data_IF_511258508954
#
_entry.id   IF_511258508954
#
_cell.length_a   1.000
_cell.length_b   1.000
_cell.length_c   1.000
_cell.angle_alpha   90.00
_cell.angle_beta   90.00
_cell.angle_gamma   90.00
#
_symmetry.space_group_name_H-M   'P 1'
#
loop_
_entity.id
_entity.type
_entity.pdbx_description
1 polymer ?
#
# COMPACT_ATOMS: atom_id res chain seq x y z
N UNK A 1 1.30 -12.74 25.40
CA UNK A 1 0.09 -12.51 24.40
C UNK A 1 0.75 -11.32 23.48
N UNK A 2 1.38 -12.57 22.44
CA UNK A 2 1.84 -11.56 21.30
C UNK A 2 0.87 -10.69 20.79
N UNK A 3 1.50 -9.67 20.14
CA UNK A 3 1.15 -8.22 19.70
C UNK A 3 0.85 -8.36 17.80
N UNK A 4 -0.18 -8.67 17.44
CA UNK A 4 -0.67 -8.44 15.84
C UNK A 4 0.04 -7.82 14.86
N UNK A 5 0.94 -6.85 14.82
CA UNK A 5 1.48 -5.67 14.23
C UNK A 5 2.60 -6.63 13.67
N UNK A 6 2.78 -8.28 13.74
CA UNK A 6 3.99 -8.48 13.24
C UNK A 6 3.75 -8.73 11.62
N UNK A 7 2.44 -8.83 10.94
CA UNK A 7 2.54 -9.21 9.42
C UNK A 7 3.44 -7.99 8.53
N UNK A 8 3.47 -6.73 8.87
CA UNK A 8 3.81 -5.80 8.31
C UNK A 8 5.27 -4.89 8.48
N UNK A 9 4.96 -5.14 10.32
CA UNK A 9 6.62 -4.70 11.00
C UNK A 9 7.54 -6.22 9.93
N UNK A 10 7.42 -7.06 9.91
CA UNK A 10 8.21 -8.26 9.27
C UNK A 10 8.69 -7.87 7.57
N UNK A 11 7.79 -7.70 6.66
CA UNK A 11 8.20 -6.74 5.78
C UNK A 11 9.30 -6.09 5.80
N UNK A 12 8.71 -5.07 6.58
CA UNK A 12 10.11 -3.97 7.27
C UNK A 12 10.92 -5.27 8.04
N UNK A 13 10.94 -6.33 8.05
CA UNK A 13 12.20 -6.89 9.35
C UNK A 13 12.79 -7.03 7.62
N UNK A 14 12.36 -7.51 6.74
CA UNK A 14 13.06 -8.13 5.21
C UNK A 14 14.31 -6.85 4.93
N UNK A 15 13.19 -5.93 4.78
CA UNK A 15 14.08 -4.83 4.58
C UNK A 15 14.92 -4.30 5.58
N UNK A 16 14.74 -4.19 6.81
CA UNK A 16 15.90 -3.78 8.26
C UNK A 16 16.38 -4.89 8.01
N UNK A 17 16.72 -6.20 7.52
CA UNK A 17 17.82 -7.01 8.14
C UNK A 17 18.67 -6.71 6.94
N UNK A 18 18.42 -6.24 5.91
CA UNK A 18 19.19 -6.05 4.91
C UNK A 18 20.31 -4.85 4.96
N UNK A 19 19.67 -3.37 5.52
CA UNK A 19 20.02 -2.73 6.23
C UNK A 19 21.24 -2.58 6.76
N UNK A 20 21.16 -3.45 8.55
CA UNK A 20 21.81 -3.51 9.44
C UNK A 20 22.98 -4.29 9.31
N UNK A 21 23.87 -5.16 8.79
CA UNK A 21 24.82 -5.71 8.71
C UNK A 21 26.22 -5.44 8.08
N UNK A 22 25.67 -4.12 7.00
CA UNK A 22 26.91 -3.55 6.42
C UNK A 22 27.75 -2.79 7.20
N UNK A 23 27.75 -2.84 8.49
CA UNK A 23 28.41 -2.28 8.88
C UNK A 23 29.76 -2.54 9.84
N UNK A 24 30.69 -2.87 8.85
CA UNK A 24 32.01 -3.42 8.70
C UNK A 24 33.11 -3.46 7.85
N UNK A 25 34.14 -2.68 8.08
CA UNK A 25 35.24 -2.18 7.56
C UNK A 25 35.50 -2.50 5.87
N UNK A 26 36.38 -1.22 5.22
CA UNK A 26 36.60 -0.95 4.06
C UNK A 26 37.56 -2.03 3.35
N UNK A 27 36.82 -2.46 2.53
CA UNK A 27 37.97 -3.24 1.37
C UNK A 27 37.90 -1.94 -0.24
N UNK A 28 39.04 -1.68 -0.51
CA UNK A 28 38.91 -1.34 -2.72
C UNK A 28 39.56 -2.11 -2.90
N UNK A 29 39.32 -2.68 -4.14
CA UNK A 29 39.55 -3.43 -5.11
C UNK A 29 38.68 -3.68 -6.07
N UNK A 30 39.66 -3.52 -7.47
CA UNK A 30 39.56 -3.25 -8.31
C UNK A 30 39.02 -4.85 -9.55
N UNK A 31 37.91 -4.90 -9.68
CA UNK A 31 37.57 -6.12 -10.21
C UNK A 31 36.41 -5.95 -10.96
N UNK A 32 36.34 -5.74 -13.04
CA UNK A 32 36.14 -6.91 -13.42
C UNK A 32 35.00 -7.24 -13.82
N UNK A 33 33.83 -7.02 -13.53
CA UNK A 33 32.75 -7.58 -13.86
C UNK A 33 31.74 -6.15 -14.33
N UNK A 34 30.51 -6.66 -15.16
CA UNK A 34 30.00 -5.67 -15.14
C UNK A 34 29.01 -4.59 -13.85
N UNK A 35 30.07 -3.73 -13.72
CA UNK A 35 29.28 -3.10 -12.11
C UNK A 35 28.30 -2.86 -12.46
N UNK A 36 27.35 -3.96 -11.05
CA UNK A 36 26.20 -3.76 -11.23
C UNK A 36 26.11 -2.04 -10.31
N UNK A 37 25.13 -1.04 -11.34
CA UNK A 37 25.33 0.11 -11.51
C UNK A 37 23.69 0.68 -10.39
N UNK A 38 24.15 -0.17 -8.88
CA UNK A 38 23.25 -0.04 -7.92
C UNK A 38 22.53 1.52 -7.43
N UNK A 39 23.76 2.18 -7.74
CA UNK A 39 23.30 3.91 -7.56
C UNK A 39 21.84 4.19 -8.55
N UNK A 40 22.44 3.95 -9.63
CA UNK A 40 21.43 4.36 -10.95
C UNK A 40 20.40 3.53 -10.95
N UNK A 41 20.46 2.00 -10.13
CA UNK A 41 19.08 1.54 -9.42
C UNK A 41 18.51 1.91 -8.84
N UNK A 42 18.92 2.65 -8.06
CA UNK A 42 18.26 3.39 -6.46
C UNK A 42 17.47 4.53 -7.17
N UNK A 43 18.09 5.57 -7.69
CA UNK A 43 17.61 6.59 -8.57
C UNK A 43 16.82 6.25 -9.42
N UNK A 44 16.92 5.46 -10.21
CA UNK A 44 15.20 5.21 -10.72
C UNK A 44 14.12 4.42 -10.19
N UNK A 45 15.02 3.59 -8.89
CA UNK A 45 13.64 3.29 -8.21
C UNK A 45 13.17 4.66 -7.14
N UNK A 46 13.56 5.71 -6.79
CA UNK A 46 13.43 6.80 -6.00
C UNK A 46 12.59 8.01 -7.40
N UNK A 47 12.94 7.90 -8.48
CA UNK A 47 12.40 8.64 -9.16
C UNK A 47 10.55 8.05 -9.46
N UNK A 48 10.52 6.48 -9.69
CA UNK A 48 9.20 6.36 -9.19
C UNK A 48 8.14 6.57 -7.98
N UNK A 49 9.45 6.70 -6.74
CA UNK A 49 8.30 6.41 -5.33
C UNK A 49 8.53 8.53 -5.09
N UNK A 50 8.92 9.10 -5.62
CA UNK A 50 9.30 10.60 -5.53
C UNK A 50 8.00 11.34 -6.72
N UNK A 51 7.10 11.27 -7.39
CA UNK A 51 5.82 10.97 -7.97
C UNK A 51 4.90 11.52 -7.22
N UNK A 52 4.63 10.39 -6.63
CA UNK A 52 4.09 10.54 -5.40
C UNK A 52 3.43 10.91 -4.31
N UNK A 53 4.70 11.93 -4.02
CA UNK A 53 4.57 13.14 -3.07
C UNK A 53 4.62 14.47 -3.24
N UNK A 54 4.31 15.29 -4.32
CA UNK A 54 5.00 16.33 -5.14
C UNK A 54 3.62 17.35 -5.19
N UNK A 55 2.47 16.77 -4.77
CA UNK A 55 2.21 17.64 -3.93
C UNK A 55 1.23 17.59 -2.48
N UNK A 56 1.85 18.53 -1.55
CA UNK A 56 2.10 18.43 -0.17
C UNK A 56 0.92 18.63 0.70
N UNK A 57 -0.26 18.86 -0.19
CA UNK A 57 -1.92 19.25 0.06
C UNK A 57 -2.11 17.67 -0.37
N UNK A 58 -2.15 17.42 -1.20
CA UNK A 58 -3.11 15.79 -1.70
C UNK A 58 -2.93 14.71 -0.17
N UNK A 59 -1.93 14.63 -0.19
CA UNK A 59 -2.04 13.06 1.34
C UNK A 59 -2.67 13.70 2.47
N UNK A 60 -2.35 14.68 3.20
CA UNK A 60 -3.37 15.28 4.32
C UNK A 60 -4.70 15.64 4.21
N UNK A 61 -5.24 15.87 2.64
CA UNK A 61 -6.38 16.42 2.38
C UNK A 61 -7.19 14.66 2.09
N UNK A 62 -6.82 13.76 1.66
CA UNK A 62 -6.91 12.44 1.65
C UNK A 62 -7.43 11.99 2.87
N UNK A 63 -6.59 11.67 4.49
CA UNK A 63 -6.52 11.71 5.54
C UNK A 63 -7.64 12.10 6.29
N UNK A 64 -8.11 13.93 5.57
CA UNK A 64 -9.20 14.49 6.21
C UNK A 64 -10.72 13.79 5.80
N UNK A 65 -10.42 13.49 4.69
CA UNK A 65 -11.58 13.15 3.51
C UNK A 65 -12.31 11.66 4.54
N UNK A 66 -11.29 11.00 4.40
CA UNK A 66 -10.94 9.82 5.24
C UNK A 66 -11.92 9.64 7.28
N UNK A 67 -11.00 10.25 7.76
CA UNK A 67 -11.90 10.81 8.76
C UNK A 67 -13.50 10.97 8.93
N UNK A 68 -13.42 11.96 7.76
CA UNK A 68 -15.34 12.53 7.58
C UNK A 68 -15.74 11.33 7.44
N UNK A 69 -15.87 10.36 6.23
CA UNK A 69 -16.42 9.17 6.42
C UNK A 69 -16.72 7.89 7.07
N UNK A 70 -15.26 8.15 8.30
CA UNK A 70 -15.43 7.45 9.22
C UNK A 70 -16.04 7.95 10.67
N UNK A 71 -16.22 9.42 10.94
CA UNK A 71 -16.97 9.74 12.11
C UNK A 71 -18.13 10.18 11.85
N UNK A 72 -18.98 10.61 10.41
CA UNK A 72 -20.34 11.75 10.68
C UNK A 72 -21.66 11.08 10.77
N UNK A 73 -21.26 9.42 10.87
CA UNK A 73 -22.84 8.98 11.29
C UNK A 73 -22.56 7.90 11.97
N UNK A 74 -23.66 7.16 12.85
CA UNK A 74 -23.50 6.55 13.67
C UNK A 74 -23.65 4.67 13.38
N UNK A 75 -23.48 4.82 11.88
CA UNK A 75 -23.15 3.32 11.22
C UNK A 75 -21.93 3.47 10.37
N UNK A 76 -20.65 2.69 10.40
CA UNK A 76 -19.63 2.43 9.43
C UNK A 76 -19.93 2.53 8.28
N UNK A 77 -19.72 3.28 7.20
CA UNK A 77 -19.61 3.29 5.86
C UNK A 77 -18.41 2.23 5.42
N UNK A 78 -18.28 1.53 4.52
CA UNK A 78 -17.51 0.62 4.56
C UNK A 78 -16.03 1.35 3.40
N UNK A 79 -16.57 2.86 2.98
CA UNK A 79 -15.73 3.21 2.45
C UNK A 79 -14.81 4.15 3.52
N UNK A 80 -15.13 4.14 4.75
CA UNK A 80 -14.61 4.37 5.84
C UNK A 80 -13.67 3.18 6.52
N UNK A 81 -14.27 2.06 5.85
CA UNK A 81 -13.29 0.65 6.00
C UNK A 81 -12.02 0.49 4.54
N UNK A 82 -12.15 1.48 3.74
CA UNK A 82 -11.35 1.53 2.61
C UNK A 82 -10.92 2.78 2.96
N UNK A 83 -10.99 3.68 3.24
CA UNK A 83 -10.59 4.98 3.46
C UNK A 83 -10.00 5.43 5.06
N UNK A 84 -9.88 5.18 6.19
CA UNK A 84 -9.55 5.29 7.32
C UNK A 84 -8.80 4.43 8.52
N UNK A 85 -8.26 5.40 9.28
CA UNK A 85 -7.26 4.92 10.00
C UNK A 85 -7.74 3.76 10.57
N UNK A 86 -8.91 3.20 10.66
CA UNK A 86 -9.88 2.13 11.30
C UNK A 86 -9.23 0.95 10.78
N UNK A 87 -8.80 0.28 9.81
CA UNK A 87 -7.78 -1.02 9.55
C UNK A 87 -6.59 -0.66 9.61
N UNK A 88 -6.33 -0.64 10.95
CA UNK A 88 -4.96 -1.70 11.14
C UNK A 88 -5.02 -2.93 10.12
N UNK A 89 -4.27 -3.60 9.06
CA UNK A 89 -3.88 -5.15 8.64
C UNK A 89 -3.68 -5.48 9.73
N UNK A 90 -4.01 -5.08 10.94
CA UNK A 90 -4.18 -6.46 12.06
C UNK A 90 -4.93 -7.21 11.63
N UNK A 91 -5.09 -7.75 10.81
CA UNK A 91 -6.08 -9.08 11.76
C UNK A 91 -6.36 -9.33 12.66
N UNK A 92 -7.33 -8.56 13.18
CA UNK A 92 -8.14 -8.62 14.88
C UNK A 92 -8.60 -9.86 14.38
N UNK A 93 -7.79 -10.97 15.07
CA UNK A 93 -8.80 -12.20 14.73
C UNK A 93 -9.59 -12.26 15.97
N UNK A 94 -10.30 -11.48 16.80
CA UNK A 94 -10.90 -10.86 17.69
C UNK A 94 -12.40 -10.19 16.92
N UNK A 95 -12.42 -9.23 15.35
CA UNK A 95 -13.18 -9.14 14.75
C UNK A 95 -13.32 -10.40 13.18
N UNK A 96 -12.55 -10.68 13.37
CA UNK A 96 -12.81 -11.99 12.27
C UNK A 96 -13.89 -12.77 12.83
N UNK A 97 -13.12 -13.55 13.99
CA UNK A 97 -13.94 -14.55 14.90
C UNK A 97 -15.54 -13.44 15.28
N UNK A 98 -16.08 -12.31 15.82
CA UNK A 98 -16.75 -11.56 15.73
C UNK A 98 -17.63 -11.64 14.52
N UNK A 99 -17.44 -11.57 13.44
CA UNK A 99 -17.87 -11.94 12.30
C UNK A 99 -18.48 -13.51 11.81
N UNK A 100 -17.29 -14.24 12.32
CA UNK A 100 -17.74 -15.43 12.15
C UNK A 100 -18.70 -16.04 12.77
N UNK A 101 -18.51 -15.65 14.57
CA UNK A 101 -19.63 -15.74 15.24
C UNK A 101 -20.79 -15.21 15.25
N UNK A 102 -21.07 -14.21 14.61
CA UNK A 102 -22.57 -13.94 14.46
C UNK A 102 -22.68 -14.33 13.33
N UNK A 103 -22.17 -14.75 12.03
CA UNK A 103 -22.23 -15.29 10.74
C UNK A 103 -22.74 -17.15 10.90
N UNK A 104 -22.14 -17.85 11.96
CA UNK A 104 -22.24 -18.93 12.52
C UNK A 104 -23.05 -20.00 13.38
N UNK A 105 -23.55 -18.34 14.05
CA UNK A 105 -24.53 -18.70 15.06
C UNK A 105 -26.00 -19.66 14.79
N UNK A 106 -25.95 -19.59 13.35
CA UNK A 106 -27.09 -19.91 12.71
C UNK A 106 -26.92 -21.48 12.45
N UNK A 107 -26.79 -22.81 13.45
CA UNK A 107 -27.26 -23.79 12.90
C UNK A 107 -28.40 -24.44 12.39
N UNK A 108 -28.34 -23.91 11.40
CA UNK A 108 -29.83 -24.81 10.94
C UNK A 108 -29.59 -24.19 9.05
N UNK A 109 -29.32 -25.14 8.16
CA UNK A 109 -29.60 -25.43 6.89
C UNK A 109 -30.51 -24.59 6.30
N UNK A 110 -30.01 -23.03 5.83
CA UNK A 110 -30.65 -22.21 4.77
C UNK A 110 -29.70 -21.60 4.56
N UNK A 111 -29.18 -21.47 2.65
CA UNK A 111 -28.64 -20.92 2.15
C UNK A 111 -28.50 -19.16 2.78
N UNK A 112 -27.33 -18.82 3.65
CA UNK A 112 -27.23 -17.69 4.12
C UNK A 112 -27.24 -16.76 3.23
N UNK A 113 -27.86 -15.93 2.46
CA UNK A 113 -27.52 -14.94 1.36
C UNK A 113 -25.96 -14.52 1.79
N UNK A 114 -25.43 -13.99 0.77
CA UNK A 114 -23.95 -13.66 1.04
C UNK A 114 -23.97 -11.99 1.67
N UNK A 115 -23.22 -11.83 2.71
CA UNK A 115 -23.23 -10.68 3.43
C UNK A 115 -23.16 -9.27 2.07
N UNK A 116 -24.24 -8.67 2.24
CA UNK A 116 -25.01 -7.15 1.48
C UNK A 116 -23.30 -6.66 2.47
N UNK A 117 -22.02 -6.46 1.92
CA UNK A 117 -21.65 -5.11 2.41
C UNK A 117 -22.32 -3.79 2.08
N UNK A 118 -23.11 -3.24 3.59
CA UNK A 118 -23.47 -2.00 3.22
C UNK A 118 -23.44 -1.07 2.36
N UNK A 119 -24.03 0.08 1.99
CA UNK A 119 -23.33 0.82 0.65
C UNK A 119 -21.77 1.53 0.99
N UNK A 120 -20.83 1.47 0.31
CA UNK A 120 -19.62 1.80 0.12
C UNK A 120 -19.81 3.33 0.87
N UNK A 121 -20.52 4.24 0.22
CA UNK A 121 -20.36 6.03 0.66
C UNK A 121 -21.72 5.96 1.50
N UNK A 122 -22.06 6.77 2.18
CA UNK A 122 -23.23 7.16 2.63
C UNK A 122 -24.53 7.68 1.99
N UNK A 123 -25.62 6.77 1.76
CA UNK A 123 -26.75 7.35 0.94
C UNK A 123 -27.05 8.78 1.24
N UNK A 124 -26.89 9.26 2.26
CA UNK A 124 -27.33 10.60 2.61
C UNK A 124 -26.21 11.87 1.82
N UNK A 125 -25.65 11.47 1.96
CA UNK A 125 -24.43 12.16 1.40
C UNK A 125 -24.34 12.02 -0.33
N UNK A 126 -24.90 11.08 -0.91
CA UNK A 126 -24.73 11.03 -2.71
C UNK A 126 -25.40 12.30 -3.59
N UNK A 127 -24.52 12.48 -4.31
CA UNK A 127 -24.42 13.87 -5.10
C UNK A 127 -24.66 15.58 -4.24
N UNK A 128 -23.72 14.79 -3.19
CA UNK A 128 -24.08 16.29 -2.47
C UNK A 128 -22.29 16.46 -2.29
N UNK A 129 -21.43 17.91 -2.33
CA UNK A 129 -20.49 18.39 -2.24
C UNK A 129 -20.52 18.85 -0.70
N UNK A 130 -19.42 18.52 -0.12
CA UNK A 130 -18.64 19.11 1.27
C UNK A 130 -17.83 19.95 1.38
N UNK A 131 -17.54 20.97 1.74
CA UNK A 131 -16.38 22.12 2.13
C UNK A 131 -16.19 22.17 3.49
N UNK A 132 -14.99 22.83 3.89
CA UNK A 132 -14.72 22.59 5.31
C UNK A 132 -15.11 23.72 5.86
N UNK A 133 -15.91 23.52 7.27
CA UNK A 133 -16.18 24.32 7.70
C UNK A 133 -14.97 24.66 8.69
N UNK A 134 -14.49 26.18 9.00
CA UNK A 134 -13.45 26.29 9.73
C UNK A 134 -13.72 26.50 11.05
N UNK A 135 -15.13 26.94 11.45
CA UNK A 135 -15.83 27.17 12.91
C UNK A 135 -16.07 25.83 13.98
N UNK A 136 -15.97 24.57 13.00
CA UNK A 136 -16.67 23.83 13.52
C UNK A 136 -15.56 22.37 13.55
N UNK A 137 -13.94 22.95 12.37
CA UNK A 137 -13.14 21.92 11.98
C UNK A 137 -13.29 20.47 11.43
N UNK A 138 -14.07 20.84 10.44
CA UNK A 138 -14.71 19.53 9.78
C UNK A 138 -15.75 19.75 8.38
N UNK A 139 -15.69 18.71 7.40
CA UNK A 139 -16.28 18.79 6.10
C UNK A 139 -17.81 18.62 6.62
N UNK A 140 -18.60 19.64 5.81
CA UNK A 140 -19.54 20.03 5.84
C UNK A 140 -20.80 20.17 4.56
N UNK A 141 -21.66 19.58 4.65
CA UNK A 141 -22.37 19.68 3.35
C UNK A 141 -22.95 21.00 2.82
N UNK A 142 -22.49 21.70 1.57
CA UNK A 142 -23.06 22.49 0.99
C UNK A 142 -24.03 22.42 0.07
N UNK A 143 -25.08 23.11 0.11
CA UNK A 143 -26.34 22.47 -0.50
C UNK A 143 -26.27 23.55 -1.43
N UNK A 144 -25.34 24.78 -1.61
CA UNK A 144 -25.40 25.33 -2.58
C UNK A 144 -24.58 24.96 -3.95
N UNK A 145 -23.48 24.03 -3.10
CA UNK A 145 -22.82 23.46 -4.68
C UNK A 145 -22.71 22.64 -5.24
N UNK A 146 -23.43 22.88 -6.38
CA UNK A 146 -23.54 21.47 -7.78
C UNK A 146 -22.85 20.76 -8.34
N UNK A 147 -22.64 19.71 -8.93
CA UNK A 147 -21.74 19.18 -10.08
C UNK A 147 -20.92 17.66 -9.50
N UNK A 148 -21.74 17.19 -7.90
CA UNK A 148 -20.88 16.02 -7.37
C UNK A 148 -21.69 14.88 -8.46
N UNK A 149 -20.80 13.95 -8.32
CA UNK A 149 -21.37 12.99 -9.16
C UNK A 149 -22.60 12.29 -8.01
N UNK A 150 -23.92 11.54 -8.96
CA UNK A 150 -25.02 11.18 -8.33
C UNK A 150 -25.12 10.03 -7.32
N UNK A 151 -23.82 9.22 -7.48
CA UNK A 151 -23.31 7.92 -7.28
C UNK A 151 -21.99 8.36 -6.58
N UNK A 152 -22.14 9.04 -5.82
CA UNK A 152 -20.58 9.26 -5.38
C UNK A 152 -21.10 10.95 -4.16
N UNK A 153 -19.48 11.21 -3.54
CA UNK A 153 -19.42 12.48 -2.55
C UNK A 153 -18.06 13.55 -3.36
N UNK A 154 -18.62 14.65 -3.55
CA UNK A 154 -17.09 15.62 -3.64
C UNK A 154 -16.71 15.92 -2.37
N UNK A 155 -15.42 16.52 -2.02
CA UNK A 155 -14.80 17.10 -1.09
C UNK A 155 -14.27 18.02 -1.71
N UNK A 156 -14.50 19.56 -1.12
CA UNK A 156 -13.43 20.65 -1.75
C UNK A 156 -12.11 20.23 -1.02
N UNK A 157 -11.14 20.34 -1.87
CA UNK A 157 -9.51 20.41 -1.44
C UNK A 157 -8.85 21.16 -1.54
N UNK A 158 -8.12 21.76 -0.23
CA UNK A 158 -7.86 23.08 0.22
C UNK A 158 -6.00 22.98 0.36
N UNK A 159 -5.51 24.16 0.27
CA UNK A 159 -4.23 24.20 1.08
C UNK A 159 -4.25 23.85 2.23
N UNK A 160 -2.96 23.25 2.85
CA UNK A 160 -3.40 22.76 3.78
C UNK A 160 -1.78 23.24 4.88
N UNK A 161 -2.23 23.42 5.99
CA UNK A 161 -0.95 23.80 7.06
C UNK A 161 -0.07 23.06 7.33
N UNK A 162 1.26 22.64 7.28
CA UNK A 162 1.90 21.73 6.96
C UNK A 162 2.19 21.25 8.49
N UNK A 163 2.47 21.84 9.46
CA UNK A 163 2.41 21.45 11.05
C UNK A 163 0.91 21.32 11.63
N UNK A 164 -0.07 22.01 11.37
CA UNK A 164 -1.33 21.17 11.62
C UNK A 164 -2.37 20.08 10.90
N UNK A 165 -1.56 20.26 9.66
CA UNK A 165 -2.00 18.78 9.12
C UNK A 165 -3.88 19.26 8.51
N UNK A 166 -4.21 20.35 9.31
CA UNK A 166 -6.05 20.82 8.53
C UNK A 166 -6.02 22.28 7.33
N UNK A 167 -6.86 22.19 6.81
CA UNK A 167 -6.66 23.22 5.78
C UNK A 167 -6.41 24.70 6.32
N UNK A 168 -5.30 25.48 5.49
CA UNK A 168 -5.12 26.76 6.02
C UNK A 168 -6.09 27.94 6.25
N UNK A 169 -5.90 28.83 7.32
CA UNK A 169 -6.78 29.72 7.23
C UNK A 169 -6.27 31.16 6.78
N UNK A 170 -6.87 31.81 6.04
CA UNK A 170 -7.95 32.16 5.56
C UNK A 170 -8.21 30.74 4.22
N UNK A 171 -9.03 29.76 4.23
CA UNK A 171 -9.06 28.86 3.07
C UNK A 171 -8.70 29.04 2.07
N UNK A 172 -7.61 28.28 1.09
CA UNK A 172 -7.40 28.49 0.17
C UNK A 172 -8.24 27.35 -0.55
N UNK A 173 -8.87 27.65 -1.40
CA UNK A 173 -9.30 26.25 -2.36
C UNK A 173 -8.50 26.36 -3.90
N UNK A 174 -7.99 24.80 -3.37
CA UNK A 174 -6.91 24.35 -4.95
C UNK A 174 -8.11 23.38 -5.57
N UNK A 175 -9.50 22.44 -5.51
CA UNK A 175 -10.23 22.18 -6.43
C UNK A 175 -11.08 20.99 -5.42
N UNK A 176 -11.16 19.78 -5.99
CA UNK A 176 -12.04 18.73 -5.29
C UNK A 176 -11.24 17.51 -5.50
N UNK A 177 -11.84 17.14 -4.24
CA UNK A 177 -11.58 15.10 -4.24
C UNK A 177 -13.05 14.61 -4.67
N UNK A 178 -13.24 13.76 -5.69
CA UNK A 178 -14.40 12.90 -5.86
C UNK A 178 -14.48 11.49 -5.37
N UNK A 179 -15.12 10.79 -4.99
CA UNK A 179 -15.15 9.32 -4.55
C UNK A 179 -16.80 8.79 -4.99
N UNK A 180 -16.59 7.88 -5.98
CA UNK A 180 -17.77 7.41 -6.36
C UNK A 180 -18.07 5.76 -6.12
N UNK A 181 -19.28 5.35 -5.84
CA UNK A 181 -19.39 3.81 -5.91
C UNK A 181 -19.53 3.54 -7.30
N UNK A 182 -19.31 2.55 -7.58
CA UNK A 182 -19.09 1.95 -9.14
C UNK A 182 -19.18 0.55 -8.46
N UNK A 183 -19.32 -0.07 -7.51
CA UNK A 183 -19.51 -1.89 -7.15
C UNK A 183 -21.08 -1.98 -8.30
N UNK A 184 -20.97 -3.28 -8.79
CA UNK A 184 -22.23 -3.79 -9.58
C UNK A 184 -22.01 -4.60 -8.39
N UNK A 185 -23.34 -5.55 -9.11
CA UNK A 185 -23.72 -7.01 -8.62
C UNK A 185 -22.76 -8.43 -8.72
N UNK A 186 -21.65 -8.24 -9.76
CA UNK A 186 -20.95 -9.11 -10.11
C UNK A 186 -19.39 -8.10 -9.42
N UNK A 187 -19.09 -7.44 -9.49
CA UNK A 187 -18.05 -6.58 -8.88
C UNK A 187 -17.88 -6.78 -7.12
N UNK A 188 -17.11 -6.83 -6.84
CA UNK A 188 -16.56 -6.67 -5.22
C UNK A 188 -17.16 -5.32 -4.71
N UNK A 189 -17.05 -4.57 -3.88
CA UNK A 189 -17.16 -3.03 -3.37
C UNK A 189 -16.04 -2.64 -4.28
N UNK A 190 -16.74 -1.68 -5.11
CA UNK A 190 -15.48 -0.68 -5.50
C UNK A 190 -15.64 0.62 -5.65
N UNK A 191 -14.70 1.17 -5.65
CA UNK A 191 -14.33 2.81 -4.73
C UNK A 191 -13.90 3.67 -6.67
N UNK A 192 -14.23 4.25 -6.70
CA UNK A 192 -13.57 5.55 -7.67
C UNK A 192 -13.21 6.31 -7.26
N UNK A 193 -12.08 6.94 -7.06
CA UNK A 193 -11.08 8.19 -6.13
C UNK A 193 -10.57 8.96 -7.57
N UNK A 194 -10.90 10.73 -7.81
CA UNK A 194 -10.61 11.20 -8.62
C UNK A 194 -10.30 12.67 -8.01
N UNK A 195 -8.77 13.20 -8.09
CA UNK A 195 -8.47 14.33 -7.84
C UNK A 195 -8.16 15.45 -8.45
N UNK A 196 -9.12 16.82 -8.72
CA UNK A 196 -8.30 17.67 -9.53
C UNK A 196 -8.42 18.79 -9.23
N UNK A 197 -7.13 19.49 -9.33
CA UNK A 197 -6.86 20.89 -8.60
C UNK A 197 -6.96 21.72 -9.75
N UNK A 198 -8.23 23.11 -9.51
CA UNK A 198 -8.55 24.09 -10.20
C UNK A 198 -8.13 25.52 -9.92
N UNK A 199 -7.09 25.83 -9.37
CA UNK A 199 -6.46 26.84 -8.69
C UNK A 199 -5.56 27.09 -10.29
N UNK A 200 -5.06 26.48 -11.19
CA UNK A 200 -4.73 27.03 -12.59
C UNK A 200 -5.26 27.67 -13.37
N UNK A 201 -4.61 27.80 -14.48
CA UNK A 201 -5.80 28.39 -15.78
C UNK A 201 -6.31 27.15 -16.57
N UNK A 202 -6.00 25.88 -15.91
CA UNK A 202 -6.43 25.09 -16.33
C UNK A 202 -6.46 23.75 -15.41
N UNK A 203 -7.88 22.89 -15.53
CA UNK A 203 -7.90 22.02 -14.49
C UNK A 203 -6.99 20.58 -15.04
N UNK A 204 -6.10 19.82 -13.77
CA UNK A 204 -5.30 18.78 -13.51
C UNK A 204 -5.55 18.40 -12.99
N UNK A 205 -6.39 17.08 -13.34
CA UNK A 205 -6.51 15.66 -12.54
C UNK A 205 -5.45 15.26 -11.71
N UNK A 206 -5.04 15.30 -10.66
CA UNK A 206 -3.58 14.67 -9.82
C UNK A 206 -3.70 13.45 -9.45
N UNK A 207 -5.19 12.88 -9.16
CA UNK A 207 -5.06 11.17 -9.42
C UNK A 207 -6.70 11.23 -9.81
N UNK A 208 -6.22 9.68 -10.33
CA UNK A 208 -7.93 9.14 -10.98
C UNK A 208 -6.90 7.57 -10.94
N UNK A 209 -8.21 6.72 -9.73
CA UNK A 209 -7.72 5.58 -9.99
C UNK A 209 -9.03 4.60 -9.20
N UNK A 210 -9.21 3.52 -9.20
CA UNK A 210 -10.35 2.61 -8.42
C UNK A 210 -9.47 1.67 -7.72
N UNK A 211 -10.01 1.72 -6.38
CA UNK A 211 -9.95 0.59 -4.78
C UNK A 211 -11.04 -0.20 -4.91
N UNK A 212 -10.89 -1.73 -5.26
CA UNK A 212 -11.71 -2.82 -5.22
C UNK A 212 -11.20 -3.78 -4.21
N UNK A 213 -12.15 -3.89 -3.41
CA UNK A 213 -12.21 -5.22 -2.04
C UNK A 213 -13.47 -6.18 -2.30
N UNK A 214 -13.02 -7.48 -2.50
CA UNK A 214 -13.62 -8.65 -2.06
C UNK A 214 -13.66 -9.43 -0.64
N UNK A 215 -14.44 -10.41 -0.08
CA UNK A 215 -14.64 -10.86 1.11
C UNK A 215 -15.61 -12.58 0.47
N UNK A 216 -14.49 -13.34 0.30
CA UNK A 216 -15.78 -14.78 0.22
C UNK A 216 -15.69 -15.67 1.30
N UNK A 217 -16.61 -16.32 2.27
CA UNK A 217 -16.60 -16.80 2.99
C UNK A 217 -17.18 -18.52 2.64
N UNK A 218 -17.26 -18.91 1.81
CA UNK A 218 -17.89 -19.95 1.52
C UNK A 218 -16.97 -21.25 1.68
N UNK A 219 -16.63 -21.82 2.79
CA UNK A 219 -15.71 -22.75 3.09
C UNK A 219 -14.28 -22.35 3.60
N UNK A 220 -13.96 -21.77 2.50
CA UNK A 220 -12.29 -20.80 2.63
C UNK A 220 -12.50 -19.25 2.81
N UNK A 221 -11.96 -18.83 3.80
CA UNK A 221 -12.23 -17.01 4.48
C UNK A 221 -10.81 -16.57 3.46
N UNK A 222 -11.48 -15.79 2.28
CA UNK A 222 -10.44 -14.98 1.43
C UNK A 222 -10.94 -13.44 1.28
N UNK A 223 -9.57 -12.67 1.40
CA UNK A 223 -9.98 -11.63 1.72
C UNK A 223 -9.31 -11.37 0.23
N UNK A 224 -9.46 -9.78 -0.73
CA UNK A 224 -8.36 -9.23 -1.52
C UNK A 224 -8.91 -7.90 -1.76
N UNK A 225 -7.81 -7.17 -1.94
CA UNK A 225 -8.14 -5.64 -1.99
C UNK A 225 -6.92 -5.28 -3.28
N UNK A 226 -7.65 -4.55 -4.41
CA UNK A 226 -6.65 -4.20 -5.58
C UNK A 226 -7.21 -2.73 -5.60
N UNK A 227 -5.71 -1.83 -6.41
CA UNK A 227 -5.93 -0.60 -6.96
C UNK A 227 -5.35 -0.32 -7.91
N UNK A 228 -5.64 0.50 -8.55
CA UNK A 228 -5.17 0.76 -10.46
C UNK A 228 -5.53 1.75 -10.78
N UNK A 229 -4.68 2.66 -11.40
CA UNK A 229 -4.69 4.24 -11.62
C UNK A 229 -3.88 4.83 -11.86
N UNK A 230 -3.70 5.90 -11.97
CA UNK A 230 -2.51 7.21 -11.51
C UNK A 230 -2.52 7.88 -10.88
N UNK A 231 -1.33 8.92 -10.45
CA UNK A 231 -1.33 9.81 -9.63
C UNK A 231 -0.25 10.96 -10.51
N UNK A 232 -0.40 12.05 -10.38
CA UNK A 232 0.67 13.36 -10.77
C UNK A 232 0.81 14.71 -10.46
N UNK A 233 1.75 15.25 -10.59
CA UNK A 233 1.90 16.33 -10.14
C UNK A 233 1.81 17.64 -11.55
N UNK A 234 1.38 16.96 -12.00
CA UNK A 234 1.04 17.82 -13.49
C UNK A 234 2.57 18.00 -14.35
N UNK A 235 3.48 17.43 -14.08
CA UNK A 235 4.54 17.22 -14.74
C UNK A 235 5.05 15.78 -14.83
N UNK A 236 5.17 15.06 -13.46
CA UNK A 236 5.45 13.91 -13.64
C UNK A 236 3.76 13.10 -13.52
N UNK A 237 4.17 11.40 -13.92
CA UNK A 237 2.85 10.38 -13.68
C UNK A 237 3.42 8.96 -13.32
N UNK A 238 2.98 9.09 -12.08
CA UNK A 238 3.11 7.75 -11.52
C UNK A 238 1.95 6.65 -12.33
N UNK A 239 1.96 5.57 -12.96
CA UNK A 239 0.67 4.87 -12.99
C UNK A 239 1.60 3.44 -11.88
N UNK A 240 0.21 2.80 -11.65
CA UNK A 240 0.65 1.85 -10.62
C UNK A 240 -0.85 0.59 -11.14
N UNK A 241 -0.38 -0.08 -10.54
CA UNK A 241 -1.24 -1.79 -10.12
C UNK A 241 -0.85 -2.33 -8.82
N UNK A 242 -2.03 -2.77 -8.12
CA UNK A 242 -1.65 -3.08 -6.77
C UNK A 242 -2.82 -4.16 -6.38
N UNK A 243 -2.07 -5.06 -6.26
CA UNK A 243 -3.02 -6.29 -5.63
C UNK A 243 -2.41 -7.33 -4.55
N UNK A 244 -3.84 -8.05 -3.14
CA UNK A 244 -3.01 -8.05 -2.19
C UNK A 244 -4.05 -9.31 -1.86
N UNK A 245 -3.74 -10.59 -1.81
CA UNK A 245 -5.14 -11.74 -1.76
C UNK A 245 -4.50 -12.16 -0.24
N UNK A 246 -5.27 -12.35 0.89
CA UNK A 246 -5.25 -13.57 1.59
C UNK A 246 -6.08 -14.32 1.93
N UNK A 247 -5.85 -15.66 2.25
CA UNK A 247 -6.34 -16.88 2.11
C UNK A 247 -6.14 -17.52 3.43
N UNK A 248 -7.38 -18.13 4.25
CA UNK A 248 -7.21 -18.98 5.66
C UNK A 248 -8.57 -20.25 5.28
N UNK A 249 -7.60 -21.01 4.44
CA UNK A 249 -8.48 -22.57 4.13
C UNK A 249 -9.34 -22.95 5.47
N UNK A 250 -10.42 -23.91 4.94
CA UNK A 250 -11.41 -24.11 6.40
C UNK A 250 -10.59 -24.99 6.94
N UNK A 251 -10.47 -25.30 8.81
CA UNK A 251 -9.72 -25.66 9.80
C UNK A 251 -8.45 -25.92 9.95
N UNK A 252 -7.99 -24.95 8.70
CA UNK A 252 -6.50 -24.64 8.73
C UNK A 252 -6.34 -23.90 9.96
N UNK A 253 -4.55 -23.52 10.56
CA UNK A 253 -4.51 -22.53 11.16
C UNK A 253 -3.16 -22.06 10.55
N UNK A 254 -2.81 -22.03 9.30
CA UNK A 254 -1.97 -21.42 8.18
C UNK A 254 -2.81 -20.42 7.15
N UNK A 255 -2.59 -18.84 7.18
CA UNK A 255 -2.94 -18.00 6.58
C UNK A 255 -1.70 -17.80 5.51
N UNK A 256 -2.20 -17.88 4.27
CA UNK A 256 -1.56 -17.52 2.93
C UNK A 256 -1.85 -16.09 2.60
N UNK A 257 -0.80 -15.68 2.25
CA UNK A 257 -0.93 -14.16 1.19
C UNK A 257 -0.07 -13.70 0.37
N UNK A 258 -0.48 -13.49 -0.89
CA UNK A 258 0.24 -13.00 -1.88
C UNK A 258 0.11 -11.40 -2.37
N UNK A 259 1.39 -10.61 -2.76
CA UNK A 259 0.85 -9.25 -2.97
C UNK A 259 1.58 -9.07 -4.70
N UNK A 260 1.24 -8.01 -5.22
CA UNK A 260 1.74 -7.71 -6.69
C UNK A 260 1.29 -5.93 -6.55
N UNK A 261 2.18 -5.47 -6.68
CA UNK A 261 2.75 -4.13 -6.94
C UNK A 261 3.31 -3.92 -7.95
N UNK A 262 2.66 -3.34 -8.81
CA UNK A 262 3.64 -2.55 -9.91
C UNK A 262 3.31 -1.45 -10.11
N UNK A 263 4.74 -0.35 -10.46
CA UNK A 263 4.70 1.16 -10.35
C UNK A 263 5.49 1.72 -11.49
N UNK A 264 4.94 2.62 -12.57
CA UNK A 264 5.75 2.86 -13.51
C UNK A 264 6.05 4.59 -13.82
N UNK A 265 6.36 4.89 -14.05
CA UNK A 265 7.13 6.77 -14.51
C UNK A 265 7.99 6.67 -15.08
N UNK A 266 8.17 7.67 -15.84
CA UNK A 266 9.02 8.05 -16.99
C UNK A 266 9.89 7.18 -17.58
N UNK A 267 9.56 5.63 -17.95
CA UNK A 267 9.89 4.49 -18.49
C UNK A 267 10.41 3.92 -17.77
N UNK A 268 10.59 3.57 -16.08
CA UNK A 268 10.78 2.71 -15.20
C UNK A 268 9.93 2.37 -14.90
N UNK A 269 9.80 0.91 -14.74
CA UNK A 269 8.91 0.22 -14.26
C UNK A 269 9.96 -0.49 -12.56
N UNK A 270 8.83 -0.69 -11.60
CA UNK A 270 9.19 -1.43 -10.30
C UNK A 270 7.65 -2.37 -9.98
N UNK A 271 7.97 -3.70 -9.85
CA UNK A 271 7.17 -4.92 -9.56
C UNK A 271 8.09 -5.52 -8.40
N UNK A 272 7.04 -5.88 -6.90
CA UNK A 272 6.88 -6.05 -6.22
C UNK A 272 6.22 -7.37 -6.14
N UNK A 273 6.66 -8.85 -6.00
CA UNK A 273 5.99 -10.03 -5.90
C UNK A 273 6.30 -9.96 -4.38
N UNK A 274 5.30 -10.75 -3.86
CA UNK A 274 5.11 -11.37 -2.58
C UNK A 274 4.57 -12.47 -2.22
N UNK A 275 5.13 -13.56 -1.51
CA UNK A 275 4.32 -14.34 -0.79
C UNK A 275 4.59 -14.96 0.44
N UNK A 276 3.60 -15.62 1.45
CA UNK A 276 3.88 -15.64 2.35
C UNK A 276 3.18 -16.64 3.09
N UNK A 277 3.08 -17.02 3.97
CA UNK A 277 2.21 -18.34 5.25
C UNK A 277 2.56 -18.29 6.55
N UNK A 278 1.54 -17.45 7.14
CA UNK A 278 1.99 -17.64 8.65
C UNK A 278 0.78 -18.62 9.05
N UNK A 279 1.16 -19.01 10.66
CA UNK A 279 0.59 -19.81 11.07
C UNK A 279 -0.32 -19.23 12.80
N UNK A 280 -1.45 -18.56 12.58
CA UNK A 280 -2.59 -18.17 12.66
C UNK A 280 -2.55 -18.01 14.52
N UNK A 281 -1.89 -19.46 15.06
CA UNK A 281 -1.79 -19.65 16.42
C UNK A 281 -1.04 -19.33 17.43
N UNK A 282 0.44 -19.07 16.78
CA UNK A 282 1.79 -18.63 17.07
C UNK A 282 1.49 -17.00 16.63
N UNK A 283 1.18 -16.86 15.79
CA UNK A 283 1.60 -15.44 14.70
C UNK A 283 3.05 -15.71 14.15
N UNK A 284 3.82 -16.36 14.28
CA UNK A 284 4.64 -17.27 13.03
C UNK A 284 4.63 -17.15 12.10
N UNK A 285 5.20 -16.85 11.14
CA UNK A 285 5.46 -16.90 9.10
C UNK A 285 6.38 -18.46 9.90
N UNK A 286 5.76 -18.49 8.74
CA UNK A 286 5.98 -20.55 8.43
C UNK A 286 6.86 -20.20 6.74
N UNK A 287 6.77 -18.95 5.97
CA UNK A 287 7.76 -18.46 5.22
C UNK A 287 6.98 -17.84 4.35
N UNK A 288 8.30 -17.22 3.76
CA UNK A 288 7.90 -15.44 3.31
C UNK A 288 8.77 -15.51 1.77
N UNK A 289 8.20 -14.84 0.79
CA UNK A 289 8.89 -14.77 -0.23
C UNK A 289 8.77 -13.15 -1.37
N UNK A 290 10.12 -12.70 -1.15
CA UNK A 290 10.03 -11.28 -1.85
C UNK A 290 10.63 -11.26 -2.66
N UNK A 291 10.26 -10.87 -4.05
CA UNK A 291 10.90 -10.29 -5.40
C UNK A 291 10.40 -9.22 -6.22
N UNK A 292 11.64 -8.24 -5.95
CA UNK A 292 11.65 -6.83 -6.34
C UNK A 292 12.03 -6.49 -7.43
N UNK A 293 11.66 -6.22 -8.72
CA UNK A 293 12.25 -6.04 -9.88
C UNK A 293 11.77 -4.42 -10.15
N UNK A 294 13.88 -3.95 -10.59
CA UNK A 294 13.67 -2.67 -11.13
C UNK A 294 13.69 -2.51 -12.53
N UNK A 295 12.69 -2.29 -13.50
CA UNK A 295 13.71 -2.15 -14.95
C UNK A 295 13.41 -0.97 -15.62
N UNK A 296 14.37 -0.34 -16.64
CA UNK A 296 14.24 0.75 -17.03
C UNK A 296 14.58 0.20 -18.63
N UNK A 297 14.31 -0.01 -19.83
CA UNK A 297 14.32 -0.56 -21.24
C UNK A 297 14.64 -2.02 -20.55
N UNK A 298 16.48 -1.77 -21.29
CA UNK A 298 16.89 -3.26 -21.15
C UNK A 298 17.47 -4.02 -20.05
N UNK A 299 17.45 -2.48 -19.02
CA UNK A 299 18.69 -2.78 -17.78
C UNK A 299 17.77 -3.10 -16.59
N UNK A 300 17.60 -4.15 -15.85
CA UNK A 300 17.05 -5.19 -14.89
C UNK A 300 17.59 -5.00 -14.05
N UNK A 301 17.14 -4.66 -12.62
CA UNK A 301 17.87 -5.46 -11.24
C UNK A 301 16.88 -6.24 -11.03
N UNK A 302 17.07 -7.10 -10.25
CA UNK A 302 16.09 -8.34 -9.50
C UNK A 302 16.92 -8.54 -7.74
N UNK A 303 15.74 -8.22 -6.82
CA UNK A 303 16.38 -8.64 -5.74
C UNK A 303 15.38 -9.68 -5.34
N UNK A 304 15.71 -11.23 -5.04
CA UNK A 304 14.57 -12.06 -4.81
C UNK A 304 14.95 -12.94 -3.55
N UNK A 305 14.28 -13.10 -2.55
CA UNK A 305 14.95 -13.25 -0.96
C UNK A 305 13.42 -14.39 -0.99
N UNK A 306 13.61 -15.43 0.04
CA UNK A 306 13.05 -15.77 0.86
C UNK A 306 13.55 -16.04 2.36
N UNK A 307 12.42 -16.19 3.31
CA UNK A 307 12.84 -16.55 4.59
C UNK A 307 11.52 -17.62 5.03
N UNK A 308 12.93 -18.88 5.70
CA UNK A 308 11.94 -19.80 6.12
C UNK A 308 11.50 -19.46 7.32
N UNK A 309 10.60 -20.35 7.87
CA UNK A 309 9.97 -20.26 9.16
C UNK A 309 10.77 -20.15 10.65
N UNK A 310 12.08 -20.56 10.48
CA UNK A 310 13.16 -20.70 11.39
C UNK A 310 13.92 -19.22 11.48
N UNK A 311 13.48 -18.56 10.40
CA UNK A 311 14.40 -17.13 10.06
C UNK A 311 15.35 -17.40 8.68
N UNK A 312 15.43 -18.36 8.58
CA UNK A 312 17.00 -18.85 7.58
C UNK A 312 16.50 -17.37 6.13
N UNK A 313 18.10 -17.12 6.04
CA UNK A 313 17.51 -16.28 4.52
C UNK A 313 18.05 -17.13 3.72
N UNK A 314 17.54 -17.09 2.70
CA UNK A 314 17.99 -17.62 1.21
C UNK A 314 17.87 -16.47 0.00
N UNK A 315 18.56 -16.32 -0.86
CA UNK A 315 18.79 -15.17 -1.79
C UNK A 315 19.64 -14.62 -2.86
N UNK A 316 19.80 -13.94 -3.67
CA UNK A 316 20.41 -13.26 -4.53
C UNK A 316 19.83 -11.98 -5.27
N UNK A 317 20.16 -11.00 -5.78
CA UNK A 317 20.64 -10.42 -6.20
C UNK A 317 20.74 -10.48 -7.83
N UNK A 318 20.04 -10.22 -9.12
CA UNK A 318 20.56 -10.35 -10.39
C UNK A 318 20.21 -8.93 -10.96
N UNK A 319 21.57 -9.02 -11.94
CA UNK A 319 21.64 -7.52 -12.95
C UNK A 319 21.92 -7.64 -14.32
N UNK A 320 20.81 -7.26 -15.21
CA UNK A 320 21.39 -7.61 -16.63
C UNK A 320 20.89 -9.43 -16.59
N UNK A 321 20.41 -10.02 -16.01
CA UNK A 321 19.92 -11.56 -15.89
C UNK A 321 21.56 -12.44 -15.35
N UNK A 322 22.93 -11.62 -14.64
CA UNK A 322 23.79 -12.31 -14.20
C UNK A 322 23.67 -12.37 -12.73
N UNK A 323 23.87 -13.12 -11.73
CA UNK A 323 23.88 -12.75 -9.90
C UNK A 323 25.11 -12.29 -9.85
N UNK A 324 25.12 -11.05 -9.00
CA UNK A 324 25.66 -10.37 -8.38
C UNK A 324 25.66 -10.18 -7.14
N UNK A 325 24.64 -10.93 -6.16
CA UNK A 325 25.23 -10.90 -5.05
C UNK A 325 24.78 -11.99 -4.31
N UNK A 326 24.59 -12.82 -3.50
CA UNK A 326 24.44 -13.98 -3.08
C UNK A 326 23.94 -13.55 -1.69
N UNK A 327 22.45 -14.11 -0.88
CA UNK A 327 21.62 -13.40 -0.11
C UNK A 327 21.43 -14.73 1.12
N UNK A 328 22.59 -14.05 2.40
CA UNK A 328 21.94 -15.59 3.33
C UNK A 328 22.21 -15.55 4.67
N UNK A 329 22.05 -16.44 5.78
CA UNK A 329 22.38 -16.27 7.20
C UNK A 329 21.17 -16.30 7.62
N UNK A 330 20.52 -15.41 8.44
CA UNK A 330 19.13 -15.43 9.28
C UNK A 330 19.18 -13.70 9.49
N UNK A 331 17.56 -13.33 9.43
CA UNK A 331 17.19 -12.32 9.51
C UNK A 331 17.53 -11.48 10.14
N UNK A 332 18.22 -11.77 11.63
CA UNK A 332 19.15 -11.07 12.53
C UNK A 332 20.39 -11.33 11.87
N UNK A 333 20.93 -12.29 11.14
CA UNK A 333 22.33 -12.03 11.46
C UNK A 333 22.59 -12.33 9.60
N UNK A 334 22.11 -11.75 8.43
CA UNK A 334 22.42 -11.24 7.36
C UNK A 334 23.33 -11.60 6.73
N UNK A 335 23.96 -12.17 5.60
CA UNK A 335 25.47 -12.32 4.89
C UNK A 335 24.91 -11.85 3.58
N UNK A 336 26.02 -11.48 2.86
CA UNK A 336 25.81 -10.81 1.06
C UNK A 336 27.37 -10.98 0.96
N UNK A 337 27.37 -11.80 -0.23
CA UNK A 337 29.29 -12.39 -0.63
C UNK A 337 28.40 -11.82 -2.16
N UNK A 338 29.63 -11.94 -2.86
CA UNK A 338 29.80 -11.90 -4.19
C UNK A 338 29.45 -13.98 -4.51
N UNK A 339 28.96 -13.78 -5.49
CA UNK A 339 28.96 -15.20 -6.43
C UNK A 339 30.31 -16.00 -6.11
N UNK A 340 31.70 -15.27 -6.04
CA UNK A 340 32.94 -16.22 -5.63
C UNK A 340 33.41 -16.04 -4.23
N UNK A 341 32.19 -15.98 -3.60
CA UNK A 341 32.54 -15.55 -2.03
C UNK A 341 33.01 -14.43 -1.55
N UNK A 342 33.64 -13.56 -2.16
CA UNK A 342 33.96 -12.54 -1.71
C UNK A 342 33.48 -10.98 -0.94
N UNK A 343 33.96 -10.56 -0.07
CA UNK A 343 32.59 -9.44 0.41
C UNK A 343 32.29 -8.50 -0.96
N UNK A 344 31.34 -8.03 -0.12
CA UNK A 344 31.23 -6.87 -1.08
C UNK A 344 31.63 -5.60 -1.00
N UNK A 345 31.76 -4.49 -1.89
CA UNK A 345 32.52 -3.51 -1.82
C UNK A 345 31.69 -2.09 -0.95
N UNK A 346 32.54 -1.40 -0.37
CA UNK A 346 31.43 -0.32 -0.34
C UNK A 346 30.14 0.47 -0.98
N UNK A 347 30.61 0.39 -2.14
CA UNK A 347 29.64 0.79 -3.03
C UNK A 347 28.54 -0.38 -3.29
N UNK A 348 28.64 -1.60 -3.28
CA UNK A 348 27.94 -2.75 -3.38
C UNK A 348 27.28 -2.95 -2.30
N UNK A 349 27.48 -2.25 -0.70
CA UNK A 349 26.64 -2.32 0.12
C UNK A 349 25.37 -0.88 0.20
N UNK A 350 26.04 -0.06 -0.30
CA UNK A 350 25.49 1.38 -0.57
C UNK A 350 24.05 0.96 -1.35
N UNK A 351 24.49 0.80 -2.70
CA UNK A 351 23.41 -0.38 -3.55
C UNK A 351 21.97 -0.98 -3.07
N UNK A 352 22.45 -1.66 -1.73
CA UNK A 352 22.09 -2.76 -1.55
C UNK A 352 20.85 -2.19 -0.70
N UNK A 353 21.27 -0.73 -0.04
CA UNK A 353 20.47 -0.47 1.24
C UNK A 353 19.29 0.35 0.11
N UNK A 354 20.45 1.21 -0.62
CA UNK A 354 18.81 1.94 -1.90
C UNK A 354 17.95 1.13 -1.83
N UNK A 355 18.04 -0.10 -2.45
CA UNK A 355 17.53 -1.23 -3.16
C UNK A 355 16.56 -1.20 -1.89
N UNK A 356 16.65 -1.40 -0.42
CA UNK A 356 16.20 -1.89 0.49
C UNK A 356 14.76 -0.59 0.73
N UNK A 357 15.99 0.40 0.53
CA UNK A 357 14.56 2.36 1.24
C UNK A 357 13.83 2.24 -0.27
N UNK A 358 14.08 1.83 -1.13
CA UNK A 358 13.14 1.72 -2.48
C UNK A 358 11.91 0.64 -2.18
N UNK A 359 12.40 -1.04 -2.01
CA UNK A 359 11.13 -1.95 -1.87
C UNK A 359 10.04 -1.05 -0.33
N UNK A 360 10.79 -0.39 0.46
CA UNK A 360 10.05 -0.04 1.52
C UNK A 360 9.42 1.39 1.19
N UNK A 361 9.72 2.00 0.05
CA UNK A 361 8.87 3.34 -0.46
C UNK A 361 7.58 2.76 -1.04
N UNK A 362 7.82 1.69 -1.47
CA UNK A 362 6.87 1.19 -2.54
C UNK A 362 5.99 0.34 -1.62
N UNK A 363 6.18 -0.32 -1.01
CA UNK A 363 5.41 -1.02 0.32
C UNK A 363 4.47 -0.06 0.43
N UNK A 364 5.55 1.55 1.28
CA UNK A 364 4.24 2.19 2.10
C UNK A 364 3.35 2.87 1.17
N UNK A 365 3.80 3.39 -0.65
CA UNK A 365 2.74 3.83 -1.67
C UNK A 365 1.92 2.75 -1.13
N UNK A 366 1.95 1.82 -1.87
CA UNK A 366 1.39 0.63 -1.91
C UNK A 366 0.10 0.55 -0.75
N UNK A 367 0.76 0.68 0.20
CA UNK A 367 0.16 0.87 1.67
C UNK A 367 -0.44 1.94 1.98
N UNK A 368 -0.09 3.69 1.06
CA UNK A 368 -0.77 4.14 1.14
C UNK A 368 -2.03 4.14 0.47
N UNK A 369 -2.27 3.72 -0.55
CA UNK A 369 -3.17 3.54 -1.38
C UNK A 369 -4.15 2.72 -1.29
N UNK A 370 -3.84 1.16 -1.31
CA UNK A 370 -4.40 0.31 -0.57
C UNK A 370 -4.55 0.35 0.91
N UNK A 371 -4.19 1.48 1.14
CA UNK A 371 -4.39 1.70 2.88
C UNK A 371 -4.39 3.05 3.04
N UNK A 372 -5.20 4.21 3.06
CA UNK A 372 -6.07 4.79 3.68
C UNK A 372 -5.96 3.86 5.08
N UNK A 373 -5.48 2.72 5.47
CA UNK A 373 -4.64 1.27 6.20
C UNK A 373 -3.56 1.48 6.73
N UNK A 374 -2.74 2.54 6.76
CA UNK A 374 -1.33 2.16 7.61
C UNK A 374 -0.57 3.59 7.41
N UNK A 375 -0.79 4.36 8.70
CA UNK A 375 0.10 4.97 9.53
C UNK A 375 -0.14 6.62 9.28
N UNK A 376 -0.22 7.30 10.78
CA UNK A 376 0.83 6.96 11.76
C UNK A 376 0.56 8.53 12.69
N UNK A 377 0.83 8.21 13.68
CA UNK A 377 1.52 8.91 14.62
C UNK A 377 2.68 8.23 15.99
#
# INVERSE_FOLDING_TARGET
MNDPRSFLRRGTVLAAAVALSACSESATGPGGSPAFDAQATAQKASTVTSTSGSDPNLAPSLALVSGALSGGSGLPSVAGFFLGDGLRPTLDLGQVRAMTRELGGVGGSSEVPAPRLSLLLPDSLMGSTLVWDASTGAYEVDASRAGAPSNGIRFVYYAVDPVTKKPALPLNELGYIELTDQSTSTSGLLLGVKVVNTAGSSDITLADYTVEGSIVLSGDTQLSASAGGHITDGTNRLDFTLSQQVSLPAGSSTVTGTTHYELASGGITLTLDGDGSFDVSSGQATSESLKLAVTQGSDTAVVDVTVAGDGTLDGKVDYRGSTVILIGGTVSQPTFTKPDGSALTDQDRQALRSLVDAIQSVVDFARSILGVFGGGA
#
